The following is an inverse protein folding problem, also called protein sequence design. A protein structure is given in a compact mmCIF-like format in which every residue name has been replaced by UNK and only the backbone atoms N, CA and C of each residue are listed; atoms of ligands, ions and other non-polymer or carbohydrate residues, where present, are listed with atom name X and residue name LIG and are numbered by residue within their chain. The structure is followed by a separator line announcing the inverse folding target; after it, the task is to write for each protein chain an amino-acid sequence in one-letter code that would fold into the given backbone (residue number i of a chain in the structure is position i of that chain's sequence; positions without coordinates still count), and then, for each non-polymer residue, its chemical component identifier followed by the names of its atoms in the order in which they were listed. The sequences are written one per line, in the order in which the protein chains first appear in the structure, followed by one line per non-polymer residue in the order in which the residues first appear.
data_IF_134427677069
#
_entry.id   IF_134427677069
#
_cell.length_a   1.000
_cell.length_b   1.000
_cell.length_c   1.000
_cell.angle_alpha   90.00
_cell.angle_beta   90.00
_cell.angle_gamma   90.00
#
_symmetry.space_group_name_H-M   'P 1'
#
loop_
_entity.id
_entity.type
_entity.pdbx_description
1 polymer ?
#
# COMPACT_ATOMS: atom_id res chain seq x y z
N UNK A 1 -3.00 -31.86 5.05
CA UNK A 1 -3.38 -31.11 4.36
C UNK A 1 -2.59 -30.35 4.62
N UNK A 2 -1.91 -29.20 4.00
CA UNK A 2 -0.69 -28.19 4.40
C UNK A 2 -0.86 -27.16 4.91
N UNK A 3 -2.61 -26.75 4.51
CA UNK A 3 -2.45 -25.37 5.06
C UNK A 3 -2.05 -23.93 4.17
N UNK A 4 -1.89 -24.05 3.37
CA UNK A 4 -0.79 -23.54 2.19
C UNK A 4 -1.85 -22.11 1.80
N UNK A 5 -2.95 -22.08 1.94
CA UNK A 5 -4.03 -21.34 2.11
C UNK A 5 -3.81 -19.95 2.93
N UNK A 6 -3.68 -20.21 4.06
CA UNK A 6 -3.02 -19.04 5.34
C UNK A 6 -2.10 -18.09 4.75
N UNK A 7 -1.55 -18.52 4.04
CA UNK A 7 -0.08 -17.32 3.46
C UNK A 7 -1.20 -16.29 2.60
N UNK A 8 -1.80 -16.62 1.85
CA UNK A 8 -2.79 -16.10 1.03
C UNK A 8 -3.74 -14.77 1.97
N UNK A 9 -4.05 -15.79 2.82
CA UNK A 9 -5.20 -15.25 3.54
C UNK A 9 -4.47 -13.71 4.63
N UNK A 10 -3.48 -14.09 5.22
CA UNK A 10 -2.84 -13.19 6.05
C UNK A 10 -2.28 -11.86 4.96
N UNK A 11 -1.41 -12.39 3.80
CA UNK A 11 -1.41 -11.00 2.67
C UNK A 11 -2.26 -10.49 2.53
N UNK A 12 -3.12 -11.40 2.37
CA UNK A 12 -5.05 -10.38 1.69
C UNK A 12 -5.31 -9.43 3.23
N UNK A 13 -5.23 -9.67 4.37
CA UNK A 13 -5.67 -9.11 5.37
C UNK A 13 -4.85 -7.62 6.10
N UNK A 14 -3.30 -7.90 5.80
CA UNK A 14 -2.43 -7.04 6.00
C UNK A 14 -2.78 -5.99 4.83
N UNK A 15 -2.44 -6.47 3.42
CA UNK A 15 -2.51 -5.98 2.53
C UNK A 15 -4.02 -4.51 2.67
N UNK A 16 -4.54 -4.78 3.46
CA UNK A 16 -5.82 -3.83 3.26
C UNK A 16 -5.73 -2.67 4.00
N UNK A 17 -4.69 -2.81 4.95
CA UNK A 17 -4.72 -1.31 6.28
C UNK A 17 -4.59 -0.07 5.44
N UNK A 18 -3.45 -0.04 4.74
CA UNK A 18 -3.55 0.99 3.87
C UNK A 18 -3.86 0.56 2.19
N UNK A 19 -5.02 1.56 1.14
CA UNK A 19 -5.06 1.34 0.05
C UNK A 19 -4.10 1.71 -0.49
N UNK A 20 -3.78 1.14 -1.29
CA UNK A 20 -2.49 0.55 -2.43
C UNK A 20 -2.20 1.73 -3.21
N UNK A 21 -3.34 2.15 -3.96
CA UNK A 21 -3.63 3.67 -4.57
C UNK A 21 -3.22 4.21 -4.37
N UNK A 22 -3.23 5.07 -2.95
CA UNK A 22 -2.53 6.09 -2.82
C UNK A 22 -1.13 6.79 -2.80
N UNK A 23 -0.35 5.42 -2.57
CA UNK A 23 0.79 4.87 -2.63
C UNK A 23 1.22 5.37 -4.42
N UNK A 24 1.06 4.93 -4.98
CA UNK A 24 1.11 5.55 -6.27
C UNK A 24 0.71 6.96 -6.99
N UNK A 25 -0.27 7.23 -6.68
CA UNK A 25 -0.89 8.63 -6.85
C UNK A 25 0.20 9.55 -6.01
N UNK A 26 0.71 9.57 -4.79
CA UNK A 26 1.90 10.16 -3.46
C UNK A 26 3.31 9.97 -5.03
N UNK A 27 3.39 8.97 -4.94
CA UNK A 27 5.14 8.85 -6.17
C UNK A 27 4.56 9.86 -7.61
N UNK A 28 3.39 9.43 -7.95
CA UNK A 28 3.31 10.34 -9.36
C UNK A 28 3.12 11.90 -9.18
N UNK A 29 2.86 12.35 -7.80
CA UNK A 29 2.94 13.48 -7.56
C UNK A 29 4.10 14.20 -7.40
N UNK A 30 4.96 13.28 -6.34
CA UNK A 30 6.69 14.05 -6.66
C UNK A 30 7.30 13.64 -7.61
N UNK A 31 7.16 12.67 -8.85
CA UNK A 31 7.57 12.47 -9.94
C UNK A 31 7.54 13.94 -10.98
N UNK A 32 5.81 14.42 -11.23
CA UNK A 32 5.23 15.26 -12.05
C UNK A 32 5.33 16.46 -11.47
N UNK A 33 5.05 16.90 -10.16
CA UNK A 33 4.29 18.31 -9.54
C UNK A 33 5.90 18.53 -8.61
N UNK A 34 6.91 17.89 -8.21
CA UNK A 34 7.88 17.90 -6.94
C UNK A 34 7.45 18.01 -5.90
N UNK A 35 6.34 17.34 -5.41
CA UNK A 35 5.45 17.85 -4.17
C UNK A 35 5.75 16.28 -3.28
N UNK A 36 6.13 16.52 -2.16
CA UNK A 36 6.38 15.74 -1.43
C UNK A 36 5.17 14.63 -0.55
N UNK A 37 5.22 13.63 -0.78
CA UNK A 37 4.47 12.48 0.47
C UNK A 37 3.96 13.52 1.71
N UNK A 38 3.16 13.14 2.53
CA UNK A 38 2.46 13.38 3.81
C UNK A 38 3.53 12.46 4.67
N UNK A 39 3.82 13.01 5.56
CA UNK A 39 5.24 12.85 6.41
C UNK A 39 4.57 11.33 7.56
N UNK A 40 3.12 11.31 7.53
CA UNK A 40 2.57 10.59 8.17
C UNK A 40 2.06 9.70 7.63
N UNK A 41 1.39 8.48 8.39
CA UNK A 41 1.07 7.33 7.39
C UNK A 41 -0.27 7.16 6.64
N UNK A 42 -0.75 8.49 6.92
CA UNK A 42 -2.09 8.82 6.09
C UNK A 42 -1.76 8.96 4.72
N UNK A 43 -1.44 8.13 3.77
CA UNK A 43 -1.58 7.91 1.91
C UNK A 43 -2.86 7.55 1.40
#
# INVERSE_FOLDING_TARGET
EHGLDRHWRNARVHTLHDPVRWKFHAIGNYYLNDTNPPLRGTI
#
